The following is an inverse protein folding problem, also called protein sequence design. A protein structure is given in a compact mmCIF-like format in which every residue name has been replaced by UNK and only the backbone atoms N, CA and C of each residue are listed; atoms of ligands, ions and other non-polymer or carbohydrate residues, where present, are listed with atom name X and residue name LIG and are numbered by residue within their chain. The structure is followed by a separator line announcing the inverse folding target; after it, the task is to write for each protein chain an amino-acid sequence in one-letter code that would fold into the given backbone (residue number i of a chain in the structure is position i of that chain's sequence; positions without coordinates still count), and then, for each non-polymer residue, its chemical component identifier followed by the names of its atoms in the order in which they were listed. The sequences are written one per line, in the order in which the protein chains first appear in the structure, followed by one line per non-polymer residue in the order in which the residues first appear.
data_IF_938604683875
#
_entry.id   IF_938604683875
#
_cell.length_a   1.000
_cell.length_b   1.000
_cell.length_c   1.000
_cell.angle_alpha   90.00
_cell.angle_beta   90.00
_cell.angle_gamma   90.00
#
_symmetry.space_group_name_H-M   'P 1'
#
loop_
_entity.id
_entity.type
_entity.pdbx_description
1 polymer ?
#
# COMPACT_ATOMS: atom_id res chain seq x y z
N UNK A 1 -3.57 -13.64 -10.91
CA UNK A 1 -3.99 -12.51 -11.72
C UNK A 1 -3.74 -11.51 -11.11
N UNK A 2 -3.18 -10.31 -11.23
CA UNK A 2 -3.17 -9.04 -10.21
C UNK A 2 -3.61 -8.03 -10.78
N UNK A 3 -4.74 -6.68 -10.15
CA UNK A 3 -5.15 -5.90 -10.41
C UNK A 3 -4.82 -4.52 -9.82
N UNK A 4 -4.38 -3.63 -10.87
CA UNK A 4 -3.91 -2.15 -10.33
C UNK A 4 -5.07 -1.68 -10.15
N UNK A 5 -5.01 -1.30 -8.56
CA UNK A 5 -6.16 -0.86 -7.40
C UNK A 5 -6.20 0.63 -7.08
N UNK A 6 -4.63 1.54 -7.34
CA UNK A 6 -4.54 2.22 -7.22
C UNK A 6 -2.90 3.07 -8.00
N UNK A 7 -3.07 4.14 -8.14
CA UNK A 7 -1.33 4.93 -8.59
C UNK A 7 -1.61 6.04 -7.79
N UNK A 8 -0.17 6.01 -6.97
CA UNK A 8 -0.30 7.40 -6.16
C UNK A 8 1.27 8.13 -6.64
N UNK A 9 1.36 9.52 -6.84
CA UNK A 9 2.30 10.44 -6.88
C UNK A 9 2.44 11.23 -5.64
N UNK A 10 3.77 11.73 -5.19
CA UNK A 10 4.48 12.04 -4.34
C UNK A 10 5.87 12.59 -4.47
N UNK A 11 6.15 13.34 -3.56
CA UNK A 11 7.17 14.12 -3.20
C UNK A 11 7.74 13.56 -2.30
N UNK A 12 9.70 12.90 -2.19
CA UNK A 12 9.98 12.23 -1.54
C UNK A 12 10.57 13.92 -0.70
N UNK A 13 10.91 13.69 -0.03
CA UNK A 13 11.75 14.77 0.99
C UNK A 13 12.98 15.36 0.81
N UNK A 14 13.25 15.25 -0.48
CA UNK A 14 14.53 15.09 -1.26
C UNK A 14 14.07 16.40 -2.15
N UNK A 15 12.76 16.16 -2.52
CA UNK A 15 11.71 16.48 -3.56
C UNK A 15 11.92 15.84 -4.91
N UNK A 16 12.56 14.65 -5.04
CA UNK A 16 12.13 13.97 -6.06
C UNK A 16 11.18 13.17 -6.29
N UNK A 17 10.26 13.13 -7.16
CA UNK A 17 8.91 12.45 -7.76
C UNK A 17 8.84 11.08 -7.82
N UNK A 18 8.20 10.06 -6.62
CA UNK A 18 8.09 8.72 -6.41
C UNK A 18 6.39 9.04 -6.98
N UNK A 19 6.73 7.72 -7.73
CA UNK A 19 5.36 6.59 -7.94
C UNK A 19 5.29 5.36 -7.44
N UNK A 20 3.94 4.97 -6.84
CA UNK A 20 3.96 3.73 -6.34
C UNK A 20 2.47 3.23 -7.10
N UNK A 21 2.52 2.12 -7.22
CA UNK A 21 1.35 0.98 -8.10
C UNK A 21 1.03 0.27 -6.91
N UNK A 22 -0.07 0.32 -6.26
CA UNK A 22 -1.29 -0.58 -5.54
C UNK A 22 -1.42 -1.90 -6.76
N UNK A 23 -0.79 -3.44 -6.73
CA UNK A 23 -1.79 -4.33 -6.73
C UNK A 23 -2.10 -4.99 -6.23
N UNK A 24 -3.24 -5.64 -6.48
CA UNK A 24 -4.12 -6.80 -5.55
C UNK A 24 -4.67 -8.09 -5.90
N UNK A 25 -4.56 -9.04 -5.15
CA UNK A 25 -5.41 -10.06 -5.80
C UNK A 25 -6.77 -10.23 -6.23
N UNK A 26 -7.55 -9.25 -5.60
CA UNK A 26 -9.18 -8.63 -5.71
C UNK A 26 -9.07 -7.42 -6.39
N UNK A 27 -9.94 -7.20 -7.50
CA UNK A 27 -10.35 -6.48 -8.06
C UNK A 27 -11.13 -5.01 -7.28
N UNK A 28 -11.18 -4.95 -6.42
CA UNK A 28 -12.10 -4.78 -5.04
C UNK A 28 -11.04 -4.85 -3.85
N UNK A 29 -10.84 -3.88 -3.38
CA UNK A 29 -10.59 -4.06 -1.83
C UNK A 29 -12.29 -4.63 -1.28
N UNK A 30 -11.81 -5.54 -0.44
CA UNK A 30 -13.12 -6.83 -0.34
C UNK A 30 -14.74 -5.73 0.54
N UNK A 31 -15.49 -6.55 1.04
CA UNK A 31 -17.06 -6.08 1.10
C UNK A 31 -17.13 -5.05 2.16
N UNK A 32 -15.79 -4.72 3.23
CA UNK A 32 -15.40 -3.78 3.90
C UNK A 32 -13.92 -2.86 3.47
N UNK A 33 -13.99 -2.72 2.64
CA UNK A 33 -12.48 -1.70 2.10
C UNK A 33 -11.43 -2.06 3.01
N UNK A 34 -11.44 -3.11 3.57
CA UNK A 34 -9.69 -3.90 4.38
C UNK A 34 -8.63 -4.33 3.13
N UNK A 35 -7.75 -3.93 3.32
CA UNK A 35 -6.91 -5.02 2.87
C UNK A 35 -6.33 -5.88 3.91
N UNK A 36 -6.44 -7.48 3.07
CA UNK A 36 -5.75 -8.61 4.22
C UNK A 36 -4.26 -8.33 4.33
N UNK A 37 -3.59 -8.56 5.25
CA UNK A 37 -1.88 -8.92 4.84
C UNK A 37 -1.90 -10.05 3.67
N UNK A 38 -0.53 -9.88 3.27
CA UNK A 38 -0.32 -10.32 1.90
C UNK A 38 -1.23 -10.18 0.49
N UNK A 39 -1.97 -9.92 0.70
CA UNK A 39 -3.67 -9.82 -0.51
C UNK A 39 -2.98 -8.67 -1.14
N UNK A 40 -2.04 -7.46 -1.18
CA UNK A 40 -1.39 -6.66 -2.38
C UNK A 40 0.07 -6.28 -2.24
N UNK A 41 0.65 -5.89 -3.24
CA UNK A 41 1.62 -5.80 -3.84
C UNK A 41 1.82 -4.41 -4.25
N UNK A 42 3.00 -3.25 -3.53
CA UNK A 42 3.57 -2.48 -4.24
C UNK A 42 4.71 -2.49 -4.79
N UNK A 43 4.61 -1.69 -6.06
CA UNK A 43 5.83 -1.12 -6.67
C UNK A 43 6.07 0.06 -6.59
N UNK A 44 7.22 0.78 -6.59
CA UNK A 44 7.66 2.01 -6.12
C UNK A 44 8.68 2.72 -7.44
N UNK A 45 8.71 3.60 -7.84
CA UNK A 45 9.83 3.97 -8.84
C UNK A 45 9.96 5.46 -8.67
N UNK A 46 10.80 6.26 -8.97
CA UNK A 46 11.64 7.22 -9.11
C UNK A 46 11.14 8.17 -10.71
N UNK A 47 10.64 8.92 -10.56
CA UNK A 47 10.12 9.59 -11.57
C UNK A 47 11.12 11.11 -11.86
N UNK A 48 12.17 11.07 -13.10
CA UNK A 48 12.60 11.63 -13.39
C UNK A 48 12.49 12.43 -15.15
N UNK A 49 13.19 13.55 -15.08
CA UNK A 49 12.81 14.25 -16.61
C UNK A 49 12.88 12.80 -17.71
N UNK A 50 12.11 12.29 -18.28
CA UNK A 50 12.10 11.17 -19.26
C UNK A 50 12.17 10.08 -18.81
N UNK A 51 12.43 9.30 -18.14
CA UNK A 51 12.88 8.29 -17.31
C UNK A 51 12.06 7.73 -16.03
N UNK A 52 11.56 6.39 -15.94
CA UNK A 52 10.69 6.14 -14.93
C UNK A 52 11.97 4.85 -14.29
N UNK A 53 12.62 4.86 -13.51
CA UNK A 53 13.35 4.19 -12.77
C UNK A 53 12.89 3.34 -11.24
N UNK A 54 12.49 2.06 -11.97
CA UNK A 54 11.77 1.03 -10.68
C UNK A 54 13.03 1.07 -9.38
N UNK A 55 12.70 1.28 -8.04
CA UNK A 55 13.09 1.63 -7.13
C UNK A 55 13.27 0.12 -6.03
N UNK A 56 11.51 -0.28 -6.23
CA UNK A 56 11.39 -1.56 -5.38
C UNK A 56 10.39 -2.07 -5.61
N UNK A 57 10.04 -3.26 -6.43
CA UNK A 57 9.00 -4.13 -6.30
C UNK A 57 8.02 -4.94 -5.60
N UNK A 58 8.31 -4.92 -4.39
CA UNK A 58 7.33 -5.15 -3.46
C UNK A 58 8.09 -4.25 -1.79
N UNK A 59 7.67 -2.86 -1.86
CA UNK A 59 7.67 -2.31 -0.63
C UNK A 59 6.98 -2.83 0.64
N UNK A 60 8.11 -3.12 1.15
CA UNK A 60 7.83 -3.37 2.61
C UNK A 60 6.46 -2.72 3.43
N UNK A 61 5.70 -3.77 3.62
CA UNK A 61 4.49 -3.41 4.24
C UNK A 61 4.02 -3.91 5.64
N UNK A 62 4.96 -4.76 6.18
CA UNK A 62 4.84 -5.39 7.32
C UNK A 62 5.17 -4.39 8.66
N UNK A 63 5.59 -3.27 8.52
CA UNK A 63 5.33 -2.28 10.03
C UNK A 63 4.43 -1.84 9.65
N UNK A 64 3.38 -1.46 8.39
CA UNK A 64 1.67 -1.22 8.45
C UNK A 64 0.96 -2.12 9.26
N UNK A 65 1.43 -3.35 8.60
CA UNK A 65 0.61 -4.52 9.14
C UNK A 65 0.47 -4.46 10.56
N UNK A 66 1.73 -4.81 11.46
CA UNK A 66 2.11 -4.98 12.50
C UNK A 66 1.34 -3.63 13.49
N UNK A 67 1.52 -2.50 13.00
CA UNK A 67 1.00 -1.67 13.70
C UNK A 67 -0.11 -1.73 13.58
N UNK A 68 -1.25 -2.26 12.61
CA UNK A 68 -2.45 -2.41 12.92
C UNK A 68 -2.91 -4.05 13.34
N UNK A 69 -2.02 -4.80 13.75
CA UNK A 69 -2.46 -5.84 13.99
C UNK A 69 -3.89 -5.88 15.31
N UNK A 70 -4.88 -6.52 15.28
CA UNK A 70 -5.58 -7.17 15.46
C UNK A 70 -5.49 -7.42 17.23
N UNK A 71 -6.31 -6.58 18.60
CA UNK A 71 -5.93 -7.35 19.55
C UNK A 71 -6.03 -8.85 19.61
N UNK A 72 -5.59 -9.74 20.26
CA UNK A 72 -5.60 -11.19 20.40
C UNK A 72 -7.16 -11.22 21.58
N UNK A 73 -7.98 -12.39 21.38
CA UNK A 73 -9.37 -12.41 21.52
C UNK A 73 -10.52 -11.45 21.35
N UNK A 74 -9.94 -10.54 20.58
CA UNK A 74 -11.23 -9.07 20.46
C UNK A 74 -11.93 -9.70 18.95
N UNK A 75 -13.33 -9.71 19.22
CA UNK A 75 -13.81 -10.06 18.06
C UNK A 75 -13.85 -8.52 17.21
N UNK A 76 -14.26 -8.70 15.86
CA UNK A 76 -14.25 -7.29 14.81
C UNK A 76 -15.13 -7.83 14.18
N UNK A 77 -16.64 -7.18 13.77
CA UNK A 77 -17.29 -7.34 12.92
C UNK A 77 -17.70 -7.22 11.86
N UNK A 78 -16.04 -6.01 11.50
CA UNK A 78 -15.69 -5.67 10.70
C UNK A 78 -14.55 -6.62 9.81
N UNK A 79 -14.16 -7.67 10.67
CA UNK A 79 -12.92 -8.70 10.04
C UNK A 79 -11.74 -8.37 10.83
N UNK A 80 -10.89 -9.35 10.58
CA UNK A 80 -9.54 -9.09 11.82
C UNK A 80 -8.74 -8.12 11.20
N UNK A 81 -9.31 -7.47 9.90
CA UNK A 81 -8.34 -6.80 8.92
C UNK A 81 -8.52 -5.34 9.00
N UNK A 82 -7.69 -4.43 9.56
CA UNK A 82 -7.66 -3.17 10.06
C UNK A 82 -6.93 -2.19 9.16
N UNK A 83 -6.25 -2.43 7.98
CA UNK A 83 -5.57 -1.79 7.35
C UNK A 83 -6.80 -1.49 5.73
N UNK A 84 -7.15 -0.50 5.45
CA UNK A 84 -7.66 -0.01 4.06
C UNK A 84 -6.52 0.91 3.24
N UNK A 85 -6.83 1.15 2.18
CA UNK A 85 -6.61 2.26 0.85
C UNK A 85 -5.96 2.73 1.24
N UNK A 86 -6.68 4.24 2.44
CA UNK A 86 -6.56 5.24 2.95
C UNK A 86 -5.26 5.20 3.53
N UNK A 87 -4.76 4.52 5.01
CA UNK A 87 -3.96 4.35 5.28
C UNK A 87 -2.64 3.56 4.66
N UNK A 88 -2.95 3.06 3.62
CA UNK A 88 -1.90 2.13 3.05
C UNK A 88 -0.98 3.63 2.02
N UNK A 89 -1.93 4.22 1.70
CA UNK A 89 -1.65 5.62 1.11
C UNK A 89 -0.85 6.54 1.34
N UNK A 90 -1.50 6.52 3.15
CA UNK A 90 -0.52 7.67 3.68
C UNK A 90 0.84 6.97 4.72
N UNK A 91 0.48 5.75 4.88
CA UNK A 91 1.68 4.88 5.09
C UNK A 91 3.15 5.37 3.71
N UNK A 92 2.54 5.01 2.08
CA UNK A 92 3.73 5.35 1.44
C UNK A 92 4.17 6.74 1.31
N UNK A 93 3.20 7.88 1.77
CA UNK A 93 3.40 9.08 1.58
C UNK A 93 4.67 9.68 2.93
N UNK A 94 4.36 8.35 4.29
CA UNK A 94 5.51 9.04 5.30
C UNK A 94 6.90 8.92 5.27
N UNK A 95 6.97 7.61 4.08
CA UNK A 95 7.93 6.93 3.75
C UNK A 95 8.68 7.62 2.16
N UNK A 96 8.22 8.42 1.47
CA UNK A 96 8.90 9.54 0.51
C UNK A 96 9.23 10.53 1.13
#
# INVERSE_FOLDING_TARGET
MRYLIQTLLTNSKSGEQIKYEVYSENRKSDFIDKIPEGSCTVISYKLTEGTIQLLDRDVNLQPLFDAHRPAQDVFYPDGPHRINLEMLVDYLNQQA
#
